data_IF_393496032638
#
_entry.id   IF_393496032638
#
_cell.length_a   1.000
_cell.length_b   1.000
_cell.length_c   1.000
_cell.angle_alpha   90.00
_cell.angle_beta   90.00
_cell.angle_gamma   90.00
#
_symmetry.space_group_name_H-M   'P 1'
#
loop_
_entity.id
_entity.type
_entity.pdbx_description
1 polymer ?
#
# COMPACT_ATOMS: atom_id res chain seq x y z
N UNK A 1 1.62 -15.92 8.70
CA UNK A 1 1.86 -14.27 8.80
C UNK A 1 3.38 -14.34 8.25
N UNK A 2 2.94 -14.58 6.43
CA UNK A 2 4.32 -14.48 5.62
C UNK A 2 4.48 -13.16 5.12
N UNK A 3 5.65 -12.52 5.84
CA UNK A 3 6.34 -11.78 5.22
C UNK A 3 6.95 -11.93 4.01
N UNK A 4 6.44 -11.55 2.47
CA UNK A 4 7.43 -11.83 1.83
C UNK A 4 7.87 -10.48 1.54
N UNK A 5 9.40 -10.59 2.08
CA UNK A 5 10.39 -9.90 2.03
C UNK A 5 10.69 -10.51 0.54
N UNK A 6 10.24 -9.50 -0.61
CA UNK A 6 10.51 -9.58 -2.03
C UNK A 6 12.44 -9.57 -1.81
N UNK A 7 12.84 -10.79 -2.09
CA UNK A 7 14.41 -11.01 -2.41
C UNK A 7 14.56 -9.39 -3.64
N UNK A 8 15.25 -8.72 -3.36
CA UNK A 8 15.84 -8.07 -4.13
C UNK A 8 16.93 -8.33 -4.96
N UNK A 9 16.43 -9.12 -5.92
CA UNK A 9 17.23 -9.59 -7.70
C UNK A 9 17.63 -8.65 -7.72
N UNK A 10 19.11 -7.92 -8.37
CA UNK A 10 19.52 -7.61 -8.88
C UNK A 10 19.39 -7.41 -10.26
N UNK A 11 18.29 -7.78 -10.60
CA UNK A 11 17.84 -7.28 -11.77
C UNK A 11 17.61 -6.10 -12.43
N UNK A 12 18.17 -5.40 -13.36
CA UNK A 12 18.21 -4.50 -14.22
C UNK A 12 16.96 -3.69 -14.25
N UNK A 13 16.59 -2.52 -13.40
CA UNK A 13 15.01 -2.13 -13.43
C UNK A 13 14.98 -1.64 -14.91
N UNK A 14 14.07 -1.78 -15.54
CA UNK A 14 14.12 -0.80 -16.89
C UNK A 14 12.76 -0.10 -16.30
N UNK A 15 12.73 1.31 -16.73
CA UNK A 15 11.10 1.56 -17.05
C UNK A 15 10.42 1.25 -17.81
N UNK A 16 9.54 0.47 -18.14
CA UNK A 16 8.24 0.53 -19.05
C UNK A 16 7.90 1.18 -20.34
N UNK A 17 7.57 2.63 -19.44
CA UNK A 17 7.75 3.53 -20.57
C UNK A 17 8.61 4.28 -21.73
N UNK A 18 10.03 4.24 -20.90
CA UNK A 18 11.32 5.03 -21.83
C UNK A 18 12.10 3.87 -22.34
N UNK A 19 11.76 2.76 -22.04
CA UNK A 19 12.93 1.64 -21.68
C UNK A 19 14.76 1.78 -21.10
N UNK A 20 14.36 2.83 -20.19
CA UNK A 20 15.56 2.99 -19.71
C UNK A 20 16.14 2.44 -18.69
N UNK A 21 17.21 2.24 -18.32
CA UNK A 21 17.89 1.82 -17.12
C UNK A 21 17.97 2.05 -15.95
N UNK A 22 17.22 2.13 -14.69
CA UNK A 22 17.24 2.75 -13.63
C UNK A 22 18.59 1.85 -13.04
N UNK A 23 19.22 2.63 -12.00
CA UNK A 23 20.26 2.05 -11.23
C UNK A 23 19.62 2.42 -9.72
N UNK A 24 18.86 3.31 -9.56
CA UNK A 24 18.20 3.55 -7.84
C UNK A 24 17.10 3.27 -8.06
N UNK A 25 16.99 1.92 -7.64
CA UNK A 25 15.60 0.93 -7.07
C UNK A 25 14.64 2.02 -5.88
N UNK A 26 15.40 3.21 -5.30
CA UNK A 26 14.22 4.05 -4.95
C UNK A 26 13.89 4.76 -5.07
N UNK A 27 13.52 5.03 -6.39
CA UNK A 27 13.62 6.66 -7.19
C UNK A 27 11.90 6.37 -7.70
N UNK A 28 10.96 6.69 -7.17
CA UNK A 28 9.65 7.05 -7.14
C UNK A 28 9.21 7.29 -8.71
N UNK A 29 9.66 8.00 -9.44
CA UNK A 29 9.59 8.58 -10.68
C UNK A 29 10.44 8.32 -11.60
N UNK A 30 10.74 7.98 -13.13
CA UNK A 30 11.65 7.68 -13.58
C UNK A 30 12.76 9.02 -14.18
N UNK A 31 13.53 8.63 -13.85
CA UNK A 31 14.32 10.36 -14.39
C UNK A 31 14.67 10.53 -15.67
N UNK A 32 13.91 9.76 -16.62
CA UNK A 32 13.86 10.09 -17.82
C UNK A 32 12.78 10.80 -18.63
N UNK A 33 11.49 10.27 -18.06
CA UNK A 33 10.52 10.18 -18.89
C UNK A 33 9.15 10.66 -17.45
N UNK A 34 9.82 10.77 -16.04
CA UNK A 34 8.85 11.65 -14.53
C UNK A 34 7.64 10.41 -14.53
N UNK A 35 7.82 8.85 -15.21
CA UNK A 35 6.58 8.15 -15.07
C UNK A 35 6.78 7.28 -13.30
N UNK A 36 5.67 7.00 -12.92
CA UNK A 36 5.66 6.21 -11.92
C UNK A 36 6.24 4.73 -11.74
N UNK A 37 7.11 4.26 -11.35
CA UNK A 37 7.94 3.30 -11.53
C UNK A 37 7.45 2.01 -11.10
N UNK A 38 6.94 2.45 -9.44
CA UNK A 38 6.40 1.22 -8.57
C UNK A 38 5.09 1.79 -8.05
N UNK A 39 3.76 1.69 -8.41
CA UNK A 39 2.93 2.20 -7.92
C UNK A 39 2.42 1.41 -6.63
N UNK A 40 2.63 0.36 -6.66
CA UNK A 40 2.46 -0.40 -5.76
C UNK A 40 3.28 -0.38 -4.12
N UNK A 41 4.14 -0.38 -4.30
CA UNK A 41 5.08 0.49 -2.81
C UNK A 41 4.61 1.95 -2.35
N UNK A 42 4.24 2.69 -3.08
CA UNK A 42 3.76 3.86 -2.97
C UNK A 42 2.49 3.65 -2.67
N UNK A 43 1.27 3.03 -3.17
CA UNK A 43 0.22 2.91 -2.54
C UNK A 43 -0.45 3.27 -0.72
N UNK A 44 0.08 3.78 -0.14
CA UNK A 44 -0.44 3.70 1.65
C UNK A 44 -1.41 3.44 1.61
N UNK A 45 -1.70 2.10 1.59
CA UNK A 45 -3.12 0.70 2.01
C UNK A 45 -3.69 1.12 3.54
N UNK A 46 -2.97 1.93 4.05
CA UNK A 46 -3.13 2.82 5.37
C UNK A 46 -4.47 3.60 5.48
N UNK A 47 -5.11 4.27 4.93
CA UNK A 47 -5.96 5.04 4.21
C UNK A 47 -6.70 4.25 3.43
N UNK A 48 -6.80 2.74 3.52
CA UNK A 48 -8.40 2.09 2.45
C UNK A 48 -9.24 2.55 3.30
N UNK A 49 -10.57 2.96 2.27
CA UNK A 49 -11.73 3.56 3.34
C UNK A 49 -12.50 2.20 3.67
N UNK A 50 -12.08 1.29 3.42
CA UNK A 50 -12.51 0.18 4.38
C UNK A 50 -12.63 -0.58 5.86
N UNK A 51 -11.12 0.04 5.94
CA UNK A 51 -10.92 -0.12 7.67
C UNK A 51 -11.35 1.11 8.19
N UNK A 52 -12.13 2.20 7.33
CA UNK A 52 -12.53 3.42 8.17
C UNK A 52 -14.26 2.83 8.35
N UNK A 53 -14.21 2.30 6.96
CA UNK A 53 -16.00 1.65 7.27
C UNK A 53 -15.88 0.69 8.27
N UNK A 54 -15.15 -0.20 8.19
CA UNK A 54 -15.07 -1.44 8.87
C UNK A 54 -15.17 -0.23 10.79
N UNK A 55 -14.52 0.37 10.78
CA UNK A 55 -14.92 0.88 12.42
C UNK A 55 -15.80 1.78 12.74
N UNK A 56 -16.69 1.88 11.64
CA UNK A 56 -17.46 2.86 11.47
C UNK A 56 -18.87 1.79 11.68
N UNK A 57 -18.88 0.40 11.40
CA UNK A 57 -19.84 -0.31 11.81
C UNK A 57 -19.60 -0.83 12.76
N UNK A 58 -18.20 -1.65 13.25
CA UNK A 58 -18.27 -2.03 14.48
C UNK A 58 -18.16 -1.54 15.70
N UNK A 59 -17.81 -0.17 15.89
CA UNK A 59 -17.61 0.73 16.95
C UNK A 59 -19.44 1.09 17.32
N UNK A 60 -20.90 1.13 16.61
CA UNK A 60 -21.95 1.52 17.25
C UNK A 60 -22.77 0.13 17.34
N UNK A 61 -22.41 -1.00 16.77
CA UNK A 61 -22.58 -2.51 17.35
C UNK A 61 -21.65 -3.11 18.58
N UNK A 62 -20.46 -3.01 19.03
CA UNK A 62 -20.05 -2.21 20.03
C UNK A 62 -20.45 -1.74 21.25
N UNK A 63 -21.21 -0.83 21.46
CA UNK A 63 -21.83 0.10 21.59
C UNK A 63 -22.85 -0.48 22.80
N UNK A 64 -23.48 -0.56 20.83
CA UNK A 64 -25.09 -1.32 21.67
C UNK A 64 -25.07 -2.48 22.70
N UNK A 65 -24.04 -3.26 21.81
CA UNK A 65 -24.03 -4.75 23.12
C UNK A 65 -23.48 -4.54 24.66
N UNK A 66 -22.52 -3.98 24.67
CA UNK A 66 -22.19 -3.07 26.08
C UNK A 66 -23.60 -2.26 26.66
N UNK A 67 -24.43 -1.76 26.14
CA UNK A 67 -25.22 -1.13 26.59
C UNK A 67 -26.55 -2.21 27.10
N UNK A 68 -26.73 -3.39 26.15
CA UNK A 68 -27.55 -4.33 26.60
C UNK A 68 -27.00 -5.27 27.00
N UNK A 69 -25.71 -5.18 27.84
CA UNK A 69 -25.12 -6.13 28.35
C UNK A 69 -24.99 -5.50 30.15
N UNK A 70 -25.23 -3.76 30.18
CA UNK A 70 -25.49 -3.11 31.55
C UNK A 70 -26.50 -2.59 31.72
N UNK A 71 -27.84 -3.22 30.89
CA UNK A 71 -29.06 -3.35 31.44
C UNK A 71 -29.68 -4.89 31.90
#
# INVERSE_FOLDING_TARGET
>A
MSDAFSEKTNEPNFCYNCNAEIKEINQLNCPNCGMILNPNNHVKWRNSFLGFLCLLLFIPILIAFLIYFLI
#
